data_IF_896387193305
#
_entry.id   IF_896387193305
#
_cell.length_a   1.000
_cell.length_b   1.000
_cell.length_c   1.000
_cell.angle_alpha   90.00
_cell.angle_beta   90.00
_cell.angle_gamma   90.00
#
_symmetry.space_group_name_H-M   'P 1'
#
loop_
_entity.id
_entity.type
_entity.pdbx_description
1 polymer ?
#
# COMPACT_ATOMS: atom_id res chain seq x y z
N UNK A 1 -9.04 -0.42 11.35
CA UNK A 1 -9.44 0.73 11.36
C UNK A 1 -7.96 1.62 10.83
N UNK A 2 -8.12 3.04 10.19
CA UNK A 2 -7.39 3.66 9.26
C UNK A 2 -5.85 4.17 10.14
N UNK A 3 -5.13 4.38 10.85
CA UNK A 3 -4.23 4.72 12.03
C UNK A 3 -3.32 6.13 10.81
N UNK A 4 -3.24 7.21 10.77
CA UNK A 4 -2.79 8.37 10.16
C UNK A 4 -1.38 9.34 10.93
N UNK A 5 -0.80 9.03 10.51
CA UNK A 5 0.82 10.25 11.10
C UNK A 5 1.55 11.19 10.52
N UNK A 6 1.30 12.25 10.92
CA UNK A 6 1.87 13.22 9.94
C UNK A 6 2.80 13.37 10.50
N UNK A 7 4.04 13.85 9.29
CA UNK A 7 5.84 13.61 9.59
C UNK A 7 5.98 15.11 9.22
N UNK A 8 6.92 16.25 10.21
CA UNK A 8 6.74 17.22 10.15
C UNK A 8 8.39 17.21 9.41
N UNK A 9 8.67 17.78 8.21
CA UNK A 9 9.89 17.67 7.59
C UNK A 9 10.98 19.43 7.56
N UNK A 10 10.08 20.09 8.34
CA UNK A 10 10.30 21.36 8.11
C UNK A 10 10.78 22.39 6.40
N UNK A 11 10.00 21.77 5.73
CA UNK A 11 9.98 21.94 4.36
C UNK A 11 8.82 23.06 4.14
N UNK A 12 8.66 23.81 2.68
CA UNK A 12 7.57 24.10 2.33
C UNK A 12 6.26 23.52 2.62
N UNK A 13 4.91 24.07 2.85
CA UNK A 13 4.00 23.19 2.46
C UNK A 13 3.77 22.45 0.94
N UNK A 14 3.30 21.46 0.56
CA UNK A 14 3.42 21.08 -0.91
C UNK A 14 2.09 19.47 -0.84
N UNK A 15 1.48 19.55 -1.64
CA UNK A 15 0.63 18.14 -1.72
C UNK A 15 0.60 16.85 -1.26
N UNK A 16 -0.33 17.05 -0.75
CA UNK A 16 -0.46 15.84 -0.13
C UNK A 16 -1.49 14.36 -0.72
N UNK A 17 -2.42 14.67 -1.86
CA UNK A 17 -3.14 14.22 -2.06
C UNK A 17 -2.61 12.82 -2.74
N UNK A 18 -1.44 12.50 -3.80
CA UNK A 18 -1.18 11.70 -4.51
C UNK A 18 -0.39 10.74 -3.84
N UNK A 19 0.89 10.97 -2.74
CA UNK A 19 2.26 10.59 -2.55
C UNK A 19 1.48 9.39 -1.36
N UNK A 20 0.57 9.07 -0.69
CA UNK A 20 -0.04 8.09 -0.35
C UNK A 20 -0.52 7.26 -1.61
N UNK A 21 -1.20 7.40 -2.13
CA UNK A 21 -2.01 6.72 -3.16
C UNK A 21 -1.08 5.33 -3.69
N UNK A 22 0.11 5.70 -4.52
CA UNK A 22 0.76 4.33 -5.05
C UNK A 22 1.50 3.43 -3.79
N UNK A 23 1.46 3.96 -2.57
CA UNK A 23 2.21 2.77 -1.23
C UNK A 23 1.23 1.90 -0.76
N UNK A 24 -0.34 2.24 -1.08
CA UNK A 24 -1.03 1.26 -0.54
C UNK A 24 -1.57 -0.31 -1.09
N UNK A 25 -1.41 -0.25 -2.70
CA UNK A 25 -1.38 -1.19 -3.50
C UNK A 25 -0.45 -2.41 -2.86
N UNK A 26 1.02 -1.96 -3.22
CA UNK A 26 2.11 -2.96 -2.71
C UNK A 26 2.34 -3.32 -1.51
N UNK A 27 1.70 -2.36 -0.70
CA UNK A 27 1.59 -2.66 1.01
C UNK A 27 0.85 -4.21 1.14
N UNK A 28 -0.30 -4.01 0.80
CA UNK A 28 -1.57 -5.00 0.56
C UNK A 28 -1.00 -6.45 -0.19
N UNK A 29 -0.59 -5.79 -1.24
CA UNK A 29 -0.13 -7.12 -2.21
C UNK A 29 1.30 -8.03 -1.18
N UNK A 30 1.88 -7.51 -0.33
CA UNK A 30 3.65 -7.68 0.57
C UNK A 30 2.97 -8.73 1.25
N UNK A 31 1.20 -7.75 2.06
CA UNK A 31 0.69 -8.51 3.58
C UNK A 31 0.25 -9.97 2.91
N UNK A 32 -0.17 -10.07 1.88
CA UNK A 32 -0.84 -11.24 1.01
C UNK A 32 0.15 -12.15 0.68
N UNK A 33 1.21 -11.80 0.24
CA UNK A 33 2.25 -13.02 0.12
C UNK A 33 2.92 -13.40 1.39
N UNK A 34 2.98 -12.42 2.45
CA UNK A 34 3.86 -12.64 3.68
C UNK A 34 2.69 -14.17 4.65
N UNK A 35 1.61 -13.72 4.13
CA UNK A 35 0.28 -14.45 4.61
C UNK A 35 0.09 -15.98 3.96
N UNK A 36 0.50 -16.26 2.63
CA UNK A 36 0.12 -16.76 1.71
C UNK A 36 1.43 -18.11 0.86
N UNK A 37 2.49 -16.99 0.83
CA UNK A 37 3.89 -17.33 0.74
C UNK A 37 3.51 -16.77 -1.16
N UNK A 38 2.17 -16.92 -1.40
CA UNK A 38 2.37 -16.44 -3.27
C UNK A 38 2.48 -14.88 -3.16
N UNK A 39 3.75 -14.62 -4.18
CA UNK A 39 3.68 -13.20 -4.68
C UNK A 39 3.28 -12.94 -6.40
N UNK A 40 1.87 -12.07 -5.65
CA UNK A 40 0.85 -11.93 -6.82
C UNK A 40 1.56 -10.51 -7.73
N UNK A 41 1.77 -9.93 -8.83
CA UNK A 41 2.57 -9.09 -9.49
C UNK A 41 1.30 -8.34 -10.42
N UNK A 42 -0.13 -8.55 -10.61
CA UNK A 42 -1.13 -8.11 -11.28
C UNK A 42 -2.12 -7.92 -10.36
N UNK A 43 -2.83 -6.90 -10.54
CA UNK A 43 -3.93 -6.27 -10.13
C UNK A 43 -5.39 -6.20 -10.62
N UNK A 44 -6.54 -6.77 -10.33
CA UNK A 44 -7.17 -6.65 -8.68
C UNK A 44 -6.40 -8.06 -8.22
N UNK A 45 -6.43 -8.04 -7.15
CA UNK A 45 -6.04 -8.92 -5.61
C UNK A 45 -7.25 -10.03 -5.97
N UNK A 46 -8.26 -9.38 -6.08
CA UNK A 46 -9.61 -10.55 -6.58
C UNK A 46 -9.74 -11.42 -7.88
N UNK A 47 -8.86 -11.63 -8.76
CA UNK A 47 -8.71 -12.14 -9.60
C UNK A 47 -7.52 -13.11 -9.47
N UNK A 48 -7.29 -13.20 -8.28
CA UNK A 48 -6.27 -14.57 -8.29
C UNK A 48 -6.69 -15.12 -6.87
N UNK A 49 -6.45 -16.92 -7.05
CA UNK A 49 -6.86 -17.53 -5.81
C UNK A 49 -5.71 -17.73 -4.72
N UNK A 50 -5.81 -17.76 -4.01
CA UNK A 50 -4.90 -18.19 -2.89
C UNK A 50 -5.16 -19.49 -1.68
N UNK A 51 -4.09 -20.34 -2.01
CA UNK A 51 -4.14 -21.91 -1.46
C UNK A 51 -3.59 -21.25 0.33
#
# INVERSE_FOLDING_TARGET
RVHVRIVESGEKMGGIGEPPLPAVAPAVANAVAQLTGQRIRSLPLSRHTFS
#
